data_IF_415430572712
#
_entry.id   IF_415430572712
#
_cell.length_a   1.000
_cell.length_b   1.000
_cell.length_c   1.000
_cell.angle_alpha   90.00
_cell.angle_beta   90.00
_cell.angle_gamma   90.00
#
_symmetry.space_group_name_H-M   'P 1'
#
loop_
_entity.id
_entity.type
_entity.pdbx_description
1 polymer ?
#
# COMPACT_ATOMS: atom_id res chain seq x y z
N UNK A 1 1.42 21.12 -14.79
CA UNK A 1 0.22 21.00 -14.21
C UNK A 1 0.89 20.41 -12.47
N UNK A 2 1.23 21.22 -11.36
CA UNK A 2 1.58 20.86 -10.54
C UNK A 2 0.64 19.94 -10.01
N UNK A 3 1.43 18.72 -8.78
CA UNK A 3 0.24 18.04 -7.77
C UNK A 3 -0.57 19.05 -7.62
N UNK A 4 -2.06 18.85 -7.18
CA UNK A 4 -3.30 19.98 -7.04
C UNK A 4 -3.07 19.98 -5.49
N UNK A 5 -3.37 21.43 -5.16
CA UNK A 5 -3.11 21.69 -3.81
C UNK A 5 -4.10 20.98 -2.82
N UNK A 6 -4.97 19.85 -3.32
CA UNK A 6 -6.04 18.81 -3.03
C UNK A 6 -5.26 17.66 -2.53
N UNK A 7 -4.49 17.37 -3.59
CA UNK A 7 -3.68 15.72 -2.82
C UNK A 7 -2.62 15.82 -2.14
N UNK A 8 -2.08 17.04 -1.56
CA UNK A 8 -1.04 17.52 -0.84
C UNK A 8 -1.67 17.64 0.68
N UNK A 9 -2.90 18.30 0.19
CA UNK A 9 -3.46 18.35 1.64
C UNK A 9 -4.27 17.25 2.17
N UNK A 10 -4.43 16.10 1.19
CA UNK A 10 -5.33 15.21 1.85
C UNK A 10 -3.88 14.06 2.58
N UNK A 11 -2.87 13.74 1.93
CA UNK A 11 -1.58 13.66 2.38
C UNK A 11 -1.45 13.72 3.68
N UNK A 12 -0.99 15.15 3.98
CA UNK A 12 -1.09 15.67 4.94
C UNK A 12 -2.09 15.73 6.15
N UNK A 13 -3.13 15.39 5.67
CA UNK A 13 -4.55 15.62 6.34
C UNK A 13 -4.21 13.73 7.14
N UNK A 14 -4.08 12.78 6.48
CA UNK A 14 -4.36 11.65 6.71
C UNK A 14 -3.02 11.50 7.50
N UNK A 15 -1.98 11.88 7.05
CA UNK A 15 -0.44 11.73 8.25
C UNK A 15 -0.46 12.44 9.29
N UNK A 16 -0.67 13.71 9.63
CA UNK A 16 -1.08 14.54 11.13
C UNK A 16 -2.15 14.24 11.66
N UNK A 17 -3.19 13.91 10.87
CA UNK A 17 -4.67 13.96 12.15
C UNK A 17 -4.68 12.60 12.56
N UNK A 18 -4.55 11.15 11.27
CA UNK A 18 -5.21 10.21 11.63
C UNK A 18 -4.14 9.13 12.49
N UNK A 19 -3.07 9.90 12.57
CA UNK A 19 -1.96 9.61 13.37
C UNK A 19 -1.94 9.37 14.45
N UNK A 20 -2.56 10.56 15.34
CA UNK A 20 -2.94 10.79 16.44
C UNK A 20 -3.95 10.70 16.74
N UNK A 21 -5.37 9.36 16.43
CA UNK A 21 -6.24 9.03 16.23
C UNK A 21 -6.15 7.61 16.98
N UNK A 22 -4.83 7.00 15.51
CA UNK A 22 -4.89 5.50 16.35
C UNK A 22 -3.49 5.32 17.45
N UNK A 23 -4.00 5.85 18.37
CA UNK A 23 -2.67 5.68 19.54
C UNK A 23 -2.73 4.51 20.11
N UNK A 24 -3.44 3.52 20.44
CA UNK A 24 -3.47 1.76 20.87
C UNK A 24 -4.23 1.16 20.53
N UNK A 25 -4.04 0.06 20.57
CA UNK A 25 -4.55 -1.17 20.12
C UNK A 25 -6.55 -1.20 20.39
N UNK A 26 -6.94 -0.71 20.88
CA UNK A 26 -8.01 -0.46 21.35
C UNK A 26 -8.81 0.39 20.31
N UNK A 27 -8.34 1.30 20.18
CA UNK A 27 -8.57 2.62 18.82
C UNK A 27 -8.50 1.96 17.45
N UNK A 28 -7.24 1.20 17.28
CA UNK A 28 -7.25 0.49 15.98
C UNK A 28 -7.80 -0.83 15.67
N UNK A 29 -8.35 -1.43 16.70
CA UNK A 29 -9.43 -2.53 16.78
C UNK A 29 -11.24 -2.12 16.06
N UNK A 30 -11.07 -0.91 16.53
CA UNK A 30 -12.25 -0.27 16.67
C UNK A 30 -12.72 0.30 15.24
N UNK A 31 -11.57 0.80 14.82
CA UNK A 31 -11.80 1.67 13.17
C UNK A 31 -11.35 0.50 12.26
N UNK A 32 -10.31 -0.44 12.56
CA UNK A 32 -10.47 -2.00 11.68
C UNK A 32 -11.68 -2.61 11.61
N UNK A 33 -12.42 -2.51 12.53
CA UNK A 33 -14.01 -3.28 12.64
C UNK A 33 -14.74 -2.89 11.60
N UNK A 34 -14.87 -1.41 12.03
CA UNK A 34 -16.09 -0.52 11.13
C UNK A 34 -15.41 -0.64 9.86
N UNK A 35 -14.33 -0.27 9.28
CA UNK A 35 -13.69 -0.66 7.65
C UNK A 35 -13.99 -1.87 7.15
N UNK A 36 -13.88 -2.80 7.73
CA UNK A 36 -14.48 -4.34 7.58
C UNK A 36 -16.10 -4.61 7.37
N UNK A 37 -16.45 -3.68 8.10
CA UNK A 37 -18.17 -4.06 8.50
C UNK A 37 -18.46 -3.44 7.18
N UNK A 38 -18.26 -1.58 6.71
CA UNK A 38 -18.57 -1.12 5.68
C UNK A 38 -18.27 -1.85 4.64
N UNK A 39 -17.48 -2.38 4.00
CA UNK A 39 -16.41 -3.11 3.14
C UNK A 39 -17.57 -4.30 3.07
N UNK A 40 -18.01 -5.20 3.68
CA UNK A 40 -19.09 -6.20 4.01
C UNK A 40 -20.24 -5.89 3.84
N UNK A 41 -20.97 -4.75 4.07
CA UNK A 41 -21.94 -4.12 4.12
C UNK A 41 -22.11 -3.74 2.36
N UNK A 42 -21.07 -3.16 1.56
CA UNK A 42 -21.14 -3.16 0.20
C UNK A 42 -21.11 -4.33 -0.40
N UNK A 43 -20.94 -5.61 0.00
CA UNK A 43 -20.55 -6.94 -0.53
C UNK A 43 -19.62 -7.30 -1.23
N UNK A 44 -18.64 -7.17 -0.51
CA UNK A 44 -17.34 -6.44 -0.74
C UNK A 44 -17.06 -8.26 -0.25
N UNK A 45 -16.22 -9.48 -1.49
CA UNK A 45 -16.36 -10.37 -0.91
C UNK A 45 -14.80 -11.00 -0.51
N UNK A 46 -14.16 -10.01 -1.13
CA UNK A 46 -12.55 -9.56 -1.20
C UNK A 46 -11.76 -8.99 -1.06
N UNK A 47 -11.29 -8.45 -0.17
CA UNK A 47 -10.40 -7.64 0.08
C UNK A 47 -8.96 -7.43 0.20
N UNK A 48 -8.21 -6.53 -0.05
CA UNK A 48 -6.64 -6.32 -0.04
C UNK A 48 -6.45 -4.77 0.83
N UNK A 49 -6.53 -5.20 2.16
CA UNK A 49 -6.22 -3.88 2.58
C UNK A 49 -4.93 -3.15 2.81
N UNK A 50 -4.82 -2.11 2.77
CA UNK A 50 -3.31 -1.53 2.71
C UNK A 50 -2.97 -0.79 4.07
N UNK A 51 -1.93 -1.39 4.31
CA UNK A 51 -1.50 -0.99 5.43
C UNK A 51 0.14 -0.48 5.56
N UNK A 52 0.32 0.72 6.34
CA UNK A 52 1.35 1.05 6.56
C UNK A 52 1.61 0.73 7.87
N UNK A 53 3.12 -0.22 7.89
CA UNK A 53 3.20 -0.90 9.63
C UNK A 53 4.16 0.86 10.22
N UNK A 54 3.57 0.32 11.43
CA UNK A 54 4.12 1.76 12.42
C UNK A 54 4.65 0.98 13.60
N UNK A 55 5.81 1.36 14.06
CA UNK A 55 6.12 1.40 15.60
C UNK A 55 5.63 2.22 16.32
N UNK A 56 5.14 2.43 17.13
CA UNK A 56 4.24 2.78 18.70
C UNK A 56 4.89 2.89 19.69
N UNK A 57 4.75 3.70 20.76
CA UNK A 57 5.21 4.01 22.03
C UNK A 57 5.04 2.56 22.54
N UNK A 58 4.13 1.72 22.59
CA UNK A 58 3.81 0.27 23.38
C UNK A 58 4.21 -0.76 22.48
N UNK A 59 4.29 -0.35 20.84
CA UNK A 59 3.62 -1.61 20.01
C UNK A 59 5.64 -1.49 18.69
N UNK A 60 5.49 -2.90 19.04
CA UNK A 60 6.85 -2.87 17.25
C UNK A 60 5.92 -2.98 16.49
N UNK A 61 6.37 -2.54 15.60
CA UNK A 61 5.66 -2.66 13.67
C UNK A 61 4.93 -4.09 13.55
N UNK A 62 5.37 -5.13 14.41
CA UNK A 62 5.22 -6.69 13.80
C UNK A 62 3.97 -6.92 15.33
N UNK A 63 3.86 -6.25 16.47
CA UNK A 63 2.95 -6.60 17.50
C UNK A 63 1.36 -5.57 16.46
N UNK A 64 1.86 -4.45 15.87
CA UNK A 64 1.09 -3.47 15.25
C UNK A 64 0.18 -4.14 14.24
N UNK A 65 1.22 -5.01 13.32
CA UNK A 65 0.49 -5.40 12.15
C UNK A 65 -0.56 -6.97 13.24
N UNK A 66 0.20 -7.55 13.67
CA UNK A 66 -0.46 -8.65 14.59
C UNK A 66 -1.90 -8.26 15.33
N UNK A 67 -2.24 -6.97 15.07
CA UNK A 67 -3.48 -6.60 16.16
C UNK A 67 -4.24 -6.46 14.51
N UNK A 68 -4.15 -6.31 13.52
CA UNK A 68 -4.70 -6.51 12.11
C UNK A 68 -5.16 -8.30 11.71
N UNK A 69 -4.00 -8.67 11.92
CA UNK A 69 -4.65 -9.77 11.44
C UNK A 69 -5.52 -10.61 12.29
N UNK A 70 -5.26 -10.10 13.57
CA UNK A 70 -5.72 -11.30 14.42
C UNK A 70 -7.62 -10.44 14.46
N UNK A 71 -7.51 -8.94 14.11
CA UNK A 71 -8.80 -8.43 14.34
C UNK A 71 -9.43 -8.99 13.10
N UNK A 72 -8.96 -9.00 11.86
CA UNK A 72 -9.10 -9.65 10.82
C UNK A 72 -10.08 -11.19 10.91
N UNK A 73 -8.88 -11.69 11.15
CA UNK A 73 -9.84 -13.57 11.82
C UNK A 73 -10.92 -13.40 12.57
N UNK A 74 -10.75 -12.28 13.59
CA UNK A 74 -12.03 -12.18 14.39
C UNK A 74 -13.30 -11.79 13.89
N UNK A 75 -12.71 -11.27 12.59
CA UNK A 75 -14.23 -10.71 12.24
C UNK A 75 -14.75 -11.49 10.99
N UNK A 76 -13.71 -12.28 10.23
CA UNK A 76 -14.37 -13.74 9.46
C UNK A 76 -15.32 -14.74 10.28
N UNK A 77 -14.59 -15.02 11.34
CA UNK A 77 -15.23 -16.05 12.11
C UNK A 77 -17.03 -16.11 12.02
N UNK A 78 -16.88 -14.50 12.13
CA UNK A 78 -18.79 -13.87 12.11
C UNK A 78 -19.38 -13.94 11.35
N UNK A 79 -18.41 -13.35 10.21
CA UNK A 79 -18.91 -12.63 8.39
C UNK A 79 -18.16 -13.52 7.43
N UNK A 80 -18.17 -14.72 7.25
CA UNK A 80 -17.35 -16.05 6.82
C UNK A 80 -17.31 -15.68 5.10
N UNK A 81 -18.30 -14.51 4.78
CA UNK A 81 -18.55 -14.66 3.04
C UNK A 81 -17.45 -13.37 2.52
N UNK A 82 -16.80 -12.78 3.02
CA UNK A 82 -15.54 -11.78 2.82
C UNK A 82 -14.75 -12.28 3.25
N UNK A 83 -13.37 -12.33 2.59
CA UNK A 83 -12.10 -12.73 2.98
C UNK A 83 -11.12 -11.08 2.22
N UNK A 84 -10.25 -11.54 3.67
CA UNK A 84 -9.54 -9.96 3.56
C UNK A 84 -7.70 -10.36 3.65
N UNK A 85 -7.23 -10.17 3.22
CA UNK A 85 -5.69 -10.03 2.92
C UNK A 85 -4.88 -8.86 2.96
N UNK A 86 -3.69 -8.85 3.70
CA UNK A 86 -2.75 -7.10 3.99
C UNK A 86 -1.92 -7.42 2.75
N UNK A 87 -1.84 -5.88 2.43
CA UNK A 87 -0.68 -5.57 1.51
C UNK A 87 0.47 -4.50 2.58
N UNK A 88 1.83 -4.67 2.50
CA UNK A 88 2.39 -3.78 3.65
C UNK A 88 2.70 -2.59 2.71
N UNK A 89 2.67 -1.48 2.77
CA UNK A 89 2.82 0.16 2.36
C UNK A 89 4.50 0.25 2.54
N UNK A 90 5.93 0.27 1.47
CA UNK A 90 6.85 1.02 1.38
C UNK A 90 6.92 2.40 1.44
N UNK A 91 6.74 3.43 1.97
CA UNK A 91 6.87 4.55 1.34
C UNK A 91 7.79 5.40 1.03
N UNK A 92 7.62 6.20 0.19
CA UNK A 92 8.67 7.06 -0.36
C UNK A 92 9.42 7.48 0.42
N UNK A 93 8.96 8.38 1.88
CA UNK A 93 9.69 9.06 2.50
C UNK A 93 10.47 8.07 3.46
N UNK A 94 10.50 6.70 3.34
CA UNK A 94 11.13 5.76 4.35
C UNK A 94 12.36 5.78 3.96
N UNK A 95 13.73 5.08 4.73
CA UNK A 95 15.02 5.17 4.40
C UNK A 95 15.16 3.29 3.50
N UNK A 96 16.12 2.82 2.94
CA UNK A 96 16.30 1.52 2.52
C UNK A 96 16.31 0.44 2.99
N UNK A 97 16.71 0.81 4.58
CA UNK A 97 16.63 -0.35 5.57
C UNK A 97 14.92 -0.44 6.33
N UNK A 98 14.66 0.92 6.28
CA UNK A 98 13.52 0.35 6.66
C UNK A 98 12.54 -0.35 5.95
N UNK A 99 12.39 0.05 4.25
CA UNK A 99 11.69 -0.66 3.49
C UNK A 99 11.78 -2.06 3.70
N UNK A 100 13.24 -2.46 3.70
CA UNK A 100 13.75 -4.01 3.60
C UNK A 100 13.30 -4.60 4.92
N UNK A 101 13.06 -3.82 6.36
CA UNK A 101 12.25 -4.02 7.72
C UNK A 101 10.86 -4.20 7.19
N UNK A 102 10.23 -3.33 6.35
CA UNK A 102 8.69 -3.59 5.86
C UNK A 102 8.73 -5.19 5.06
N UNK A 103 9.27 -5.27 3.63
CA UNK A 103 9.78 -6.28 3.36
C UNK A 103 9.71 -7.98 4.03
N UNK A 104 11.07 -7.92 4.85
CA UNK A 104 11.01 -9.18 5.74
C UNK A 104 9.93 -8.87 6.67
N UNK A 105 9.09 -8.22 7.38
CA UNK A 105 7.91 -8.35 8.57
C UNK A 105 6.87 -8.70 7.23
N UNK A 106 6.27 -8.20 6.33
CA UNK A 106 5.44 -8.77 4.74
C UNK A 106 5.96 -10.42 4.65
N UNK A 107 7.40 -10.91 4.37
CA UNK A 107 7.84 -12.32 4.24
C UNK A 107 7.03 -13.01 5.58
N UNK A 108 7.48 -12.37 6.66
CA UNK A 108 7.23 -13.33 8.06
C UNK A 108 6.01 -13.94 8.21
N UNK A 109 4.89 -12.23 7.54
CA UNK A 109 3.71 -12.53 8.02
C UNK A 109 2.74 -13.19 6.99
N UNK A 110 3.51 -13.59 6.21
CA UNK A 110 2.70 -14.55 5.15
C UNK A 110 1.81 -15.73 5.46
N UNK A 111 0.65 -16.15 5.09
CA UNK A 111 0.05 -17.26 5.58
C UNK A 111 -0.29 -18.33 4.01
N UNK A 112 -0.37 -19.18 4.45
CA UNK A 112 -0.80 -20.16 3.42
C UNK A 112 -2.50 -20.09 3.67
N UNK A 113 -2.81 -20.60 5.06
CA UNK A 113 -4.47 -20.62 4.84
C UNK A 113 -4.98 -18.98 5.88
N UNK A 114 -5.83 -18.50 6.16
CA UNK A 114 -6.59 -17.44 6.79
C UNK A 114 -6.29 -16.24 6.15
N UNK A 115 -6.15 -14.60 7.44
CA UNK A 115 -5.88 -13.56 6.82
C UNK A 115 -3.98 -13.61 6.79
N UNK A 116 -3.51 -13.27 6.00
CA UNK A 116 -2.32 -12.95 6.29
C UNK A 116 -1.65 -11.66 5.37
N UNK A 117 -0.57 -11.54 5.10
CA UNK A 117 0.02 -10.22 3.88
C UNK A 117 0.80 -11.65 2.69
N UNK A 118 0.20 -10.34 1.50
CA UNK A 118 0.05 -11.14 0.22
C UNK A 118 1.21 -10.06 -0.81
N UNK A 119 1.30 -8.99 -0.31
CA UNK A 119 2.34 -7.75 -1.06
C UNK A 119 2.75 -7.07 -0.47
N UNK A 120 3.27 -6.20 -1.38
CA UNK A 120 3.95 -5.03 -0.96
C UNK A 120 3.60 -3.82 -1.88
N UNK A 121 3.12 -2.91 -1.15
CA UNK A 121 3.11 -1.42 -2.28
C UNK A 121 3.93 -0.33 -1.78
N UNK A 122 4.47 -0.15 -3.51
CA UNK A 122 5.20 1.27 -3.40
C UNK A 122 4.42 2.73 -3.81
N UNK A 123 4.32 3.09 -2.20
CA UNK A 123 3.17 4.33 -1.88
C UNK A 123 3.88 5.67 -1.26
N UNK A 124 3.18 6.63 -1.43
CA UNK A 124 3.51 7.90 -0.02
C UNK A 124 3.30 9.16 -1.44
N UNK A 125 4.16 10.51 -1.07
CA UNK A 125 3.93 11.31 -1.55
C UNK A 125 4.86 11.99 -2.88
N UNK A 126 4.16 11.43 -4.24
CA UNK A 126 4.74 11.50 -5.26
C UNK A 126 6.15 12.53 -5.37
N UNK A 127 6.12 13.77 -4.56
CA UNK A 127 7.09 15.11 -4.88
C UNK A 127 8.28 14.84 -3.98
N UNK A 128 8.30 13.88 -2.96
CA UNK A 128 9.38 13.20 -2.54
C UNK A 128 10.41 11.83 -3.28
N UNK A 129 11.72 12.38 -3.26
CA UNK A 129 12.55 11.61 -3.61
C UNK A 129 12.19 11.83 -5.35
N UNK A 130 12.19 12.65 -5.78
CA UNK A 130 12.21 12.86 -7.41
C UNK A 130 13.35 12.72 -8.14
N UNK A 131 13.60 12.48 -9.69
CA UNK A 131 14.21 12.48 -9.93
C UNK A 131 15.09 10.81 -10.16
N UNK A 132 14.13 10.53 -9.74
CA UNK A 132 14.59 8.73 -9.60
C UNK A 132 15.61 8.50 -8.24
N UNK A 133 15.61 9.35 -7.61
CA UNK A 133 16.29 8.38 -6.33
C UNK A 133 15.33 7.15 -5.41
N UNK A 134 14.39 6.91 -5.45
CA UNK A 134 13.44 5.93 -5.80
C UNK A 134 14.16 4.88 -5.97
N UNK A 135 14.93 4.91 -6.95
CA UNK A 135 15.45 3.41 -7.34
C UNK A 135 16.43 3.10 -6.06
N UNK A 136 16.83 3.29 -5.15
CA UNK A 136 17.63 3.50 -4.00
C UNK A 136 16.69 1.69 -3.38
N UNK A 137 15.59 1.57 -3.40
CA UNK A 137 14.88 0.99 -2.81
C UNK A 137 14.54 -0.57 -3.93
N UNK A 138 15.32 -0.53 -5.19
CA UNK A 138 15.10 -1.69 -5.67
C UNK A 138 15.79 -2.86 -5.15
N UNK A 139 16.79 -2.96 -4.11
CA UNK A 139 16.90 -4.17 -3.53
C UNK A 139 16.10 -4.95 -2.75
N UNK A 140 15.02 -3.78 -1.76
CA UNK A 140 14.16 -4.25 -1.21
C UNK A 140 12.87 -4.79 -2.31
N UNK A 141 12.68 -4.99 -3.21
CA UNK A 141 11.72 -4.79 -4.25
C UNK A 141 11.68 -6.54 -5.04
N UNK A 142 12.93 -6.59 -5.08
CA UNK A 142 13.80 -7.52 -5.80
C UNK A 142 13.56 -8.54 -4.22
N UNK A 143 14.23 -8.51 -3.25
CA UNK A 143 13.69 -9.09 -2.31
C UNK A 143 11.97 -9.76 -2.26
N UNK A 144 11.42 -8.90 -1.72
CA UNK A 144 10.14 -9.32 -2.34
C UNK A 144 9.52 -10.05 -3.38
N UNK A 145 9.84 -9.82 -4.84
CA UNK A 145 9.66 -10.72 -5.85
C UNK A 145 10.48 -12.29 -5.14
N UNK A 146 11.82 -12.13 -4.87
CA UNK A 146 12.50 -13.42 -4.37
C UNK A 146 11.37 -14.43 -3.10
N UNK A 147 10.84 -13.78 -2.41
CA UNK A 147 10.06 -13.98 -1.20
C UNK A 147 8.58 -14.34 -1.52
N UNK A 148 8.09 -14.42 -3.21
CA UNK A 148 7.00 -14.30 -3.31
C UNK A 148 5.63 -13.28 -3.27
N UNK A 149 6.20 -12.23 -2.97
CA UNK A 149 5.26 -11.20 -2.40
C UNK A 149 4.80 -10.81 -3.62
N UNK A 150 3.50 -10.62 -3.58
CA UNK A 150 2.89 -9.43 -4.97
C UNK A 150 3.51 -7.99 -5.04
N UNK A 151 3.68 -7.51 -6.15
CA UNK A 151 3.99 -6.12 -6.15
C UNK A 151 2.96 -5.34 -6.66
N UNK A 152 2.42 -4.07 -6.07
CA UNK A 152 1.98 -3.07 -6.76
C UNK A 152 2.76 -2.08 -6.55
N UNK A 153 2.39 -0.68 -7.86
CA UNK A 153 3.41 0.13 -7.86
C UNK A 153 2.34 1.41 -7.61
N UNK A 154 2.22 2.33 -6.81
CA UNK A 154 1.49 3.69 -7.76
C UNK A 154 2.19 4.92 -8.66
N UNK A 155 2.13 5.28 -9.73
CA UNK A 155 2.63 5.52 -10.80
C UNK A 155 1.81 6.83 -10.94
N UNK A 156 2.57 7.96 -11.65
CA UNK A 156 1.44 9.20 -12.34
C UNK A 156 0.49 9.58 -10.85
N UNK A 157 0.90 9.49 -10.03
CA UNK A 157 -0.22 10.65 -9.37
C UNK A 157 0.23 12.51 -9.45
N UNK A 158 1.41 12.72 -9.86
CA UNK A 158 2.06 13.73 -10.55
C UNK A 158 2.65 14.02 -11.71
N UNK A 159 2.56 15.15 -12.18
CA UNK A 159 3.44 15.77 -13.42
C UNK A 159 5.12 15.73 -13.16
N UNK A 160 5.22 14.75 -12.50
CA UNK A 160 7.15 14.83 -12.21
C UNK A 160 8.07 15.01 -13.53
N UNK A 161 8.77 15.65 -13.71
CA UNK A 161 9.86 15.29 -14.46
C UNK A 161 10.68 14.26 -14.52
N UNK A 162 10.60 13.49 -15.62
CA UNK A 162 11.32 12.32 -15.54
C UNK A 162 10.33 10.94 -15.48
N UNK A 163 9.18 11.30 -15.81
CA UNK A 163 8.11 10.28 -15.99
C UNK A 163 8.78 8.99 -16.19
N UNK A 164 9.48 8.85 -17.43
CA UNK A 164 9.52 8.11 -18.42
C UNK A 164 10.55 7.00 -17.71
N UNK A 165 12.05 7.33 -17.15
CA UNK A 165 12.90 6.49 -16.27
C UNK A 165 12.55 6.33 -15.07
N UNK A 166 10.95 7.52 -14.20
CA UNK A 166 10.58 6.81 -13.35
C UNK A 166 9.54 5.21 -13.46
N UNK A 167 8.96 5.15 -14.43
CA UNK A 167 7.60 3.80 -14.84
C UNK A 167 9.12 3.37 -15.05
N UNK A 168 10.15 2.91 -16.31
CA UNK A 168 11.14 2.05 -16.77
C UNK A 168 11.67 1.45 -15.04
N UNK A 169 12.33 2.41 -14.15
CA UNK A 169 12.73 1.52 -12.84
C UNK A 169 11.17 0.48 -12.32
N UNK A 170 9.97 1.20 -12.09
CA UNK A 170 8.63 1.00 -11.10
C UNK A 170 8.84 -0.46 -11.99
N UNK A 171 8.55 -0.52 -13.44
CA UNK A 171 7.96 -1.83 -13.97
C UNK A 171 9.65 -3.01 -14.08
N UNK A 172 10.90 -2.29 -14.00
CA UNK A 172 12.03 -3.42 -13.36
C UNK A 172 12.22 -4.18 -11.98
N UNK A 173 10.93 -3.62 -11.33
CA UNK A 173 10.37 -4.71 -10.42
C UNK A 173 9.80 -5.28 -10.41
N UNK A 174 8.69 -5.38 -11.28
CA UNK A 174 8.01 -6.69 -12.15
C UNK A 174 6.71 -6.78 -11.48
N UNK A 175 5.92 -5.39 -11.37
CA UNK A 175 4.78 -5.36 -10.38
C UNK A 175 3.63 -6.04 -11.46
N UNK A 176 3.07 -6.67 -10.62
CA UNK A 176 1.59 -7.32 -10.88
C UNK A 176 0.42 -6.43 -11.02
N UNK A 177 0.65 -5.62 -10.55
CA UNK A 177 -0.52 -4.03 -10.45
C UNK A 177 0.28 -2.74 -10.49
N UNK A 178 -0.16 -1.88 -11.01
CA UNK A 178 -0.09 -0.85 -11.78
C UNK A 178 -1.14 0.60 -11.10
N UNK A 179 -0.69 1.56 -10.85
CA UNK A 179 -2.00 2.63 -10.85
C UNK A 179 -2.20 3.49 -12.38
N UNK A 180 -2.62 3.87 -13.42
CA UNK A 180 -3.28 4.23 -14.67
C UNK A 180 -2.22 5.39 -14.65
N UNK A 181 -1.49 4.95 -16.43
CA UNK A 181 -1.04 6.45 -16.78
C UNK A 181 -1.01 6.18 -18.35
N UNK A 182 -1.00 6.95 -19.18
CA UNK A 182 -1.00 7.05 -20.28
C UNK A 182 0.70 6.51 -21.37
N UNK A 183 1.57 7.10 -20.28
CA UNK A 183 3.11 6.48 -20.83
C UNK A 183 3.33 5.16 -20.44
N UNK A 184 2.57 4.47 -19.35
CA UNK A 184 2.17 3.07 -19.11
C UNK A 184 1.81 2.34 -19.88
N UNK A 185 0.50 2.75 -20.35
CA UNK A 185 -0.23 2.42 -21.27
C UNK A 185 -0.01 0.79 -22.24
N UNK A 186 1.49 1.03 -22.57
CA UNK A 186 2.03 -0.08 -23.64
C UNK A 186 2.28 -0.90 -23.26
N UNK A 187 3.25 -0.83 -22.25
CA UNK A 187 3.69 -1.98 -21.21
C UNK A 187 2.58 -2.71 -19.95
N UNK A 188 1.39 -2.06 -19.83
CA UNK A 188 0.56 -2.47 -19.27
C UNK A 188 0.11 -3.33 -20.43
N UNK A 189 -0.53 -3.26 -21.73
CA UNK A 189 -1.00 -4.15 -22.68
C UNK A 189 0.04 -5.03 -22.59
N UNK A 190 1.03 -4.66 -23.02
CA UNK A 190 2.52 -5.59 -23.06
C UNK A 190 2.36 -6.58 -22.43
N UNK A 191 2.13 -6.23 -20.86
CA UNK A 191 3.00 -7.71 -19.80
C UNK A 191 1.14 -7.88 -19.26
N UNK A 192 0.12 -7.90 -19.46
CA UNK A 192 -0.82 -7.80 -18.86
C UNK A 192 -1.10 -7.49 -17.52
N UNK A 193 -0.69 -6.16 -17.42
CA UNK A 193 -0.58 -5.76 -16.06
C UNK A 193 -2.27 -5.43 -15.61
N UNK A 194 -2.48 -5.57 -14.45
CA UNK A 194 -3.91 -5.14 -13.73
C UNK A 194 -3.95 -3.80 -13.14
N UNK A 195 -4.89 -2.58 -13.46
CA UNK A 195 -4.55 -1.17 -13.28
C UNK A 195 -5.88 -1.36 -12.43
N UNK A 196 -5.32 -0.75 -11.20
CA UNK A 196 -5.74 -0.39 -9.70
C UNK A 196 -6.49 1.09 -9.72
N UNK A 197 -8.05 1.41 -10.70
CA UNK A 197 -8.83 2.47 -10.84
C UNK A 197 -9.68 3.08 -9.83
N UNK A 198 -9.09 4.68 -9.29
CA UNK A 198 -9.56 5.15 -8.48
C UNK A 198 -10.31 6.11 -8.92
N UNK A 199 -11.72 5.86 -9.76
CA UNK A 199 -12.06 7.14 -9.83
C UNK A 199 -12.67 8.20 -8.92
N UNK A 200 -13.25 8.41 -7.75
CA UNK A 200 -13.60 9.23 -6.75
C UNK A 200 -12.09 10.35 -6.59
N UNK A 201 -10.83 9.76 -6.37
CA UNK A 201 -9.66 10.25 -6.59
C UNK A 201 -8.80 10.92 -7.25
N UNK A 202 -9.43 10.52 -8.73
CA UNK A 202 -9.06 11.01 -10.24
C UNK A 202 -9.66 12.09 -10.46
N UNK A 203 -11.13 12.28 -9.84
CA UNK A 203 -12.02 13.30 -10.59
C UNK A 203 -11.91 14.77 -9.77
N UNK A 204 -10.77 14.70 -8.75
CA UNK A 204 -10.81 16.34 -8.38
C UNK A 204 -9.64 16.47 -8.72
N UNK A 205 -9.42 16.19 -9.88
CA UNK A 205 -7.45 17.08 -10.38
C UNK A 205 -8.56 17.60 -11.99
N UNK A 206 -9.32 17.79 -12.11
CA UNK A 206 -9.99 18.68 -13.41
C UNK A 206 -10.57 19.74 -12.76
#
# INVERSE_FOLDING_TARGET
MACSASTNRLISMISSFLGDLLTDTESIQYALRKILADFFSDNVVYLELRVKPRQMRDLSAEEYMQIFLDTIKDFEIHFPAMHTQLVLCVNRNHSLAAAEAVVSLATRLRADEGPGVVGIDFCGDPTVRIYGEFSMFTPAFEQAAENGLGITVSFAETIAADSRRELDTLLSWNPGRIWEDEEAKQEIIKRSLCVELCSSYVSEQE
#
